data_IF_296561237189
#
_entry.id   IF_296561237189
#
_cell.length_a   1.000
_cell.length_b   1.000
_cell.length_c   1.000
_cell.angle_alpha   90.00
_cell.angle_beta   90.00
_cell.angle_gamma   90.00
#
_symmetry.space_group_name_H-M   'P 1'
#
loop_
_entity.id
_entity.type
_entity.pdbx_description
1 polymer ?
#
# COMPACT_ATOMS: atom_id res chain seq x y z
N UNK A 1 27.35 -8.71 33.30
CA UNK A 1 27.61 -7.49 32.81
C UNK A 1 27.79 -6.89 31.51
N UNK A 2 27.47 -6.67 30.65
CA UNK A 2 26.91 -6.16 29.29
C UNK A 2 27.54 -4.91 29.11
N UNK A 3 29.03 -4.57 28.60
CA UNK A 3 29.42 -3.36 28.77
C UNK A 3 28.60 -2.48 27.97
N UNK A 4 28.10 -0.98 28.95
CA UNK A 4 27.35 0.07 28.06
C UNK A 4 28.44 1.19 27.17
N UNK A 5 29.45 0.77 26.93
CA UNK A 5 30.67 1.87 26.12
C UNK A 5 30.87 1.15 24.76
N UNK A 6 30.07 0.02 24.43
CA UNK A 6 29.98 -0.25 22.77
C UNK A 6 28.61 -0.41 22.08
N UNK A 7 27.81 0.83 22.52
CA UNK A 7 26.86 0.56 21.16
C UNK A 7 28.14 0.99 20.00
N UNK A 8 27.24 0.39 18.89
CA UNK A 8 28.14 0.01 17.68
C UNK A 8 27.64 1.74 16.71
N UNK A 9 28.42 3.19 17.73
CA UNK A 9 28.04 4.27 16.97
C UNK A 9 28.43 4.64 15.66
N UNK A 10 29.49 4.39 15.61
CA UNK A 10 30.16 4.28 14.05
C UNK A 10 29.51 3.54 12.82
N UNK A 11 29.03 2.13 13.08
CA UNK A 11 28.72 1.66 12.46
C UNK A 11 27.44 2.14 11.97
N UNK A 12 26.52 2.37 13.41
CA UNK A 12 25.26 3.24 13.09
C UNK A 12 25.11 3.91 12.53
N UNK A 13 26.17 5.13 12.87
CA UNK A 13 26.21 6.12 11.86
C UNK A 13 26.62 6.39 10.26
N UNK A 14 27.28 5.63 10.13
CA UNK A 14 27.31 5.14 8.48
C UNK A 14 26.09 4.65 7.81
N UNK A 15 25.45 3.32 8.87
CA UNK A 15 24.26 2.82 7.93
C UNK A 15 23.30 4.28 7.95
N UNK A 16 23.40 4.76 8.89
CA UNK A 16 22.18 5.77 9.44
C UNK A 16 22.42 7.14 8.20
N UNK A 17 23.36 7.24 7.77
CA UNK A 17 23.90 8.18 6.79
C UNK A 17 23.73 8.01 5.57
N UNK A 18 23.86 6.45 5.49
CA UNK A 18 23.57 6.23 4.11
C UNK A 18 22.32 5.82 4.09
N UNK A 19 21.08 4.85 4.60
CA UNK A 19 20.26 4.61 4.69
C UNK A 19 19.40 6.62 4.56
N UNK A 20 19.78 7.08 5.02
CA UNK A 20 18.90 8.36 5.48
C UNK A 20 19.28 9.28 4.22
N UNK A 21 20.48 9.47 3.66
CA UNK A 21 20.92 9.41 1.89
C UNK A 21 20.17 9.13 0.92
N UNK A 22 19.42 8.07 1.00
CA UNK A 22 18.60 7.67 0.08
C UNK A 22 17.18 7.46 0.34
N UNK A 23 16.98 7.94 1.51
CA UNK A 23 15.40 7.85 1.78
C UNK A 23 15.46 9.41 1.84
N UNK A 24 16.42 10.14 1.37
CA UNK A 24 16.39 11.59 1.38
C UNK A 24 16.76 12.23 0.26
N UNK A 25 17.34 11.47 -0.77
CA UNK A 25 17.75 11.98 -1.96
C UNK A 25 17.37 12.52 -2.48
N UNK A 26 15.75 12.48 -2.97
CA UNK A 26 14.92 13.27 -3.62
C UNK A 26 13.73 13.90 -2.99
N UNK A 27 13.98 15.32 -3.62
CA UNK A 27 12.74 16.64 -3.38
C UNK A 27 11.36 16.16 -3.58
N UNK A 28 11.27 15.24 -4.13
CA UNK A 28 10.16 14.19 -4.46
C UNK A 28 10.00 13.02 -3.38
N UNK A 29 8.63 13.49 -2.46
CA UNK A 29 8.74 11.83 -1.23
C UNK A 29 8.00 11.34 -2.04
N UNK A 30 7.57 10.85 -3.04
CA UNK A 30 6.87 10.31 -3.18
C UNK A 30 7.95 9.11 -4.44
N UNK A 31 8.60 10.00 -4.78
CA UNK A 31 9.76 9.13 -6.15
C UNK A 31 9.58 7.53 -5.50
N UNK A 32 9.67 6.45 -6.17
CA UNK A 32 10.22 5.26 -6.16
C UNK A 32 11.71 4.79 -6.17
N UNK A 33 11.65 4.21 -4.93
CA UNK A 33 13.23 3.66 -5.32
C UNK A 33 13.35 1.72 -5.43
N UNK A 34 13.92 2.11 -6.07
CA UNK A 34 14.32 0.89 -6.70
C UNK A 34 15.29 -0.46 -6.04
N UNK A 35 14.91 -0.66 -5.03
CA UNK A 35 15.95 -1.12 -3.65
C UNK A 35 14.99 -2.49 -3.37
N UNK A 36 15.91 -3.79 -3.41
CA UNK A 36 15.62 -5.26 -3.47
C UNK A 36 14.85 -5.63 -1.88
N UNK A 37 14.53 -6.74 -2.48
CA UNK A 37 13.69 -7.24 -0.96
C UNK A 37 14.85 -7.35 0.30
N UNK A 38 15.92 -7.62 0.07
CA UNK A 38 17.18 -8.18 1.48
C UNK A 38 17.40 -6.84 1.85
N UNK A 39 17.90 -5.72 1.42
CA UNK A 39 18.21 -4.30 1.32
C UNK A 39 17.25 -4.07 2.37
N UNK A 40 16.05 -4.17 1.66
CA UNK A 40 14.91 -3.29 2.14
C UNK A 40 14.16 -4.15 3.81
N UNK A 41 14.77 -5.19 3.73
CA UNK A 41 14.75 -6.23 4.94
C UNK A 41 15.33 -5.93 5.70
N UNK A 42 16.69 -5.42 5.75
CA UNK A 42 18.27 -5.15 6.35
C UNK A 42 17.57 -3.55 7.08
N UNK A 43 17.20 -2.93 6.26
CA UNK A 43 16.92 -1.22 6.38
C UNK A 43 15.59 -1.13 7.78
N UNK A 44 15.00 -2.25 7.39
CA UNK A 44 13.80 -2.05 8.05
C UNK A 44 13.93 -2.72 9.48
N UNK A 45 14.82 -4.18 9.55
CA UNK A 45 14.86 -4.41 10.61
C UNK A 45 16.43 -3.62 11.58
N UNK A 46 16.95 -3.14 11.38
CA UNK A 46 17.92 -2.30 11.90
C UNK A 46 16.70 -0.94 12.36
N UNK A 47 16.37 -0.16 11.88
CA UNK A 47 15.22 1.17 11.94
C UNK A 47 14.57 0.68 12.81
N UNK A 48 14.11 -0.79 13.38
CA UNK A 48 13.05 -0.67 13.99
C UNK A 48 13.70 -1.04 15.16
N UNK A 49 14.78 -1.96 15.52
CA UNK A 49 15.51 -2.32 16.57
C UNK A 49 15.82 -1.26 16.98
N UNK A 50 16.49 -0.20 16.23
CA UNK A 50 17.40 1.21 17.31
C UNK A 50 16.22 1.76 17.30
N UNK A 51 15.13 1.96 17.09
CA UNK A 51 13.48 2.67 17.32
C UNK A 51 13.23 1.97 18.88
N UNK A 52 13.65 0.89 18.93
CA UNK A 52 13.13 0.10 20.21
C UNK A 52 14.19 0.43 21.89
N UNK A 53 15.51 0.22 20.96
CA UNK A 53 17.01 0.43 22.00
C UNK A 53 16.65 2.44 22.24
N UNK A 54 16.34 3.52 21.58
CA UNK A 54 15.83 4.52 22.23
C UNK A 54 15.18 5.32 23.26
N UNK A 55 13.66 4.05 23.01
CA UNK A 55 12.58 3.57 23.93
C UNK A 55 13.17 2.94 25.71
N UNK A 56 14.14 2.36 25.26
CA UNK A 56 15.04 2.06 26.66
C UNK A 56 15.15 3.88 27.47
N UNK A 57 14.33 3.62 29.15
CA UNK A 57 14.44 4.45 30.09
C UNK A 57 16.29 5.25 30.21
N UNK A 58 17.21 4.33 29.55
CA UNK A 58 18.76 5.13 29.79
C UNK A 58 18.36 5.51 28.71
N UNK A 59 18.30 5.52 27.47
CA UNK A 59 18.75 5.98 26.14
C UNK A 59 17.64 7.16 25.99
N UNK A 60 16.51 7.10 26.55
CA UNK A 60 15.15 8.00 26.51
C UNK A 60 15.76 9.42 27.35
N UNK A 61 16.24 9.28 28.32
CA UNK A 61 16.42 10.27 28.93
C UNK A 61 17.85 11.43 28.46
N UNK A 62 18.20 10.57 26.89
CA UNK A 62 19.12 11.33 26.63
C UNK A 62 18.38 12.98 25.84
N UNK A 63 19.34 13.95 26.16
CA UNK A 63 19.04 15.07 25.15
C UNK A 63 18.27 15.09 23.66
N UNK A 64 17.76 14.86 23.22
CA UNK A 64 17.31 14.71 21.39
C UNK A 64 16.40 13.40 21.38
N UNK A 65 16.16 12.49 22.39
CA UNK A 65 15.98 11.34 22.18
C UNK A 65 14.95 10.94 21.67
N UNK A 66 13.91 12.14 21.93
CA UNK A 66 12.26 12.12 21.26
C UNK A 66 12.69 12.78 19.98
N UNK A 67 13.51 13.69 19.65
CA UNK A 67 13.44 13.95 17.85
C UNK A 67 13.86 12.75 17.17
N UNK A 68 14.97 12.25 17.90
CA UNK A 68 15.40 11.03 16.96
C UNK A 68 14.58 9.86 16.66
N UNK A 69 13.92 9.69 18.14
CA UNK A 69 12.81 8.70 17.66
C UNK A 69 11.70 9.41 16.21
N UNK A 70 11.16 10.28 16.46
CA UNK A 70 10.54 11.26 15.66
C UNK A 70 11.30 10.77 13.85
N UNK A 71 12.58 10.96 14.04
CA UNK A 71 13.24 10.80 13.00
C UNK A 71 13.45 9.61 12.41
N UNK A 72 13.51 8.90 13.30
CA UNK A 72 13.82 6.93 12.64
C UNK A 72 12.06 6.80 12.52
N UNK A 73 10.85 6.79 12.82
CA UNK A 73 9.49 6.72 12.48
C UNK A 73 9.59 6.92 11.04
N UNK A 74 9.54 8.38 11.06
CA UNK A 74 9.34 9.29 9.40
C UNK A 74 10.79 8.61 8.73
N UNK A 75 11.50 8.10 8.91
CA UNK A 75 12.31 6.94 7.99
C UNK A 75 11.70 5.60 7.87
N UNK A 76 11.08 4.89 8.43
CA UNK A 76 10.34 3.90 8.31
C UNK A 76 8.97 3.92 7.43
N UNK A 77 8.61 5.10 7.41
CA UNK A 77 7.60 5.78 7.02
C UNK A 77 7.55 6.00 5.50
N UNK A 78 8.82 6.72 5.38
CA UNK A 78 9.25 6.78 3.93
C UNK A 78 10.05 5.60 3.23
N UNK A 79 10.38 4.78 3.95
CA UNK A 79 10.49 3.13 3.02
C UNK A 79 9.63 2.77 2.62
N UNK A 80 8.39 2.80 3.25
CA UNK A 80 6.74 2.07 3.32
C UNK A 80 6.51 2.99 2.07
N UNK A 81 6.73 4.27 1.88
CA UNK A 81 6.06 4.84 0.84
C UNK A 81 7.03 5.04 -0.81
N UNK A 82 8.36 4.85 -0.44
CA UNK A 82 9.25 4.72 -1.69
C UNK A 82 9.36 3.53 -2.09
N UNK A 83 10.12 2.84 -1.23
CA UNK A 83 9.94 1.61 -1.78
C UNK A 83 8.93 0.69 -2.67
N UNK A 84 9.28 0.03 -3.62
CA UNK A 84 7.98 -1.10 -4.62
C UNK A 84 7.23 -1.81 -3.43
N UNK A 85 5.62 -1.58 -3.54
CA UNK A 85 4.55 -2.08 -2.86
C UNK A 85 4.87 -3.44 -2.37
N UNK A 86 5.02 -3.91 -3.23
CA UNK A 86 5.34 -6.05 -2.81
C UNK A 86 6.45 -6.16 -2.13
N UNK A 87 7.90 -5.33 -2.80
CA UNK A 87 8.93 -5.70 -1.98
C UNK A 87 9.19 -5.03 -0.64
N UNK A 88 8.50 -4.27 -0.41
CA UNK A 88 8.15 -3.48 1.43
C UNK A 88 7.33 -4.85 1.73
N UNK A 89 6.54 -5.16 1.24
CA UNK A 89 5.64 -6.12 1.93
C UNK A 89 6.21 -7.40 2.22
N UNK A 90 6.73 -8.05 1.18
CA UNK A 90 7.69 -8.92 1.22
C UNK A 90 8.97 -8.94 2.36
N UNK A 91 9.75 -7.78 2.35
CA UNK A 91 10.45 -7.38 3.30
C UNK A 91 10.25 -7.46 4.78
N UNK A 92 8.92 -6.91 4.95
CA UNK A 92 8.12 -6.71 6.19
C UNK A 92 7.43 -7.74 6.52
N UNK A 93 7.32 -8.48 6.72
CA UNK A 93 6.51 -9.53 6.22
C UNK A 93 7.31 -10.65 6.88
N UNK A 94 9.16 -10.68 6.13
CA UNK A 94 10.07 -12.09 6.89
C UNK A 94 10.39 -11.45 8.06
N UNK A 95 10.58 -9.46 8.45
CA UNK A 95 10.73 -9.41 10.04
C UNK A 95 9.61 -9.88 10.65
N UNK A 96 8.93 -9.53 10.58
CA UNK A 96 7.21 -10.28 11.16
C UNK A 96 7.52 -11.11 12.00
N UNK A 97 7.76 -11.84 10.51
CA UNK A 97 7.86 -13.69 10.89
C UNK A 97 9.23 -13.96 11.73
N UNK A 98 10.66 -13.32 11.58
CA UNK A 98 11.08 -13.91 12.02
C UNK A 98 11.14 -12.99 13.89
N UNK A 99 10.77 -11.95 14.23
CA UNK A 99 10.68 -11.50 15.39
C UNK A 99 9.37 -12.66 16.41
N UNK A 100 8.08 -13.10 14.93
CA UNK A 100 7.54 -13.86 16.33
C UNK A 100 8.08 -14.78 16.64
N UNK A 101 8.97 -15.40 15.82
CA UNK A 101 9.60 -16.95 15.73
C UNK A 101 10.72 -16.63 17.16
N UNK A 102 11.33 -15.36 17.24
CA UNK A 102 12.80 -15.02 18.24
C UNK A 102 12.37 -14.52 19.37
N UNK A 103 11.77 -13.79 19.20
CA UNK A 103 10.89 -13.25 20.73
C UNK A 103 9.76 -12.04 20.17
N UNK A 104 8.76 -12.82 20.33
CA UNK A 104 7.21 -12.17 20.28
C UNK A 104 7.10 -11.10 20.99
N UNK A 105 8.10 -10.20 21.27
CA UNK A 105 7.68 -8.39 21.95
C UNK A 105 7.70 -7.95 20.91
N UNK A 106 7.98 -6.42 21.57
CA UNK A 106 7.68 -5.18 21.15
C UNK A 106 8.28 -5.17 19.49
N UNK A 107 9.27 -5.70 18.93
CA UNK A 107 10.26 -5.58 17.46
C UNK A 107 8.44 -6.07 16.60
N UNK A 108 7.65 -7.34 17.16
CA UNK A 108 7.05 -7.40 16.31
C UNK A 108 5.46 -6.51 16.31
N UNK A 109 5.40 -6.14 17.27
CA UNK A 109 4.01 -4.88 16.88
C UNK A 109 4.67 -3.80 16.13
N UNK A 110 5.97 -3.30 15.90
CA UNK A 110 6.59 -2.30 15.70
C UNK A 110 6.17 -2.59 13.83
N UNK A 111 6.48 -4.60 13.82
CA UNK A 111 6.46 -4.86 12.35
C UNK A 111 4.95 -4.86 11.45
N UNK A 112 3.99 -5.27 12.80
CA UNK A 112 2.46 -5.25 12.45
C UNK A 112 2.36 -4.09 12.39
N UNK A 113 2.58 -2.93 12.59
CA UNK A 113 2.48 -1.15 12.43
C UNK A 113 2.82 -0.83 10.93
N UNK A 114 4.09 -1.80 10.49
CA UNK A 114 4.22 -1.15 9.63
C UNK A 114 3.50 -1.96 8.41
N UNK A 115 2.81 -3.31 8.54
CA UNK A 115 1.87 -3.98 7.58
C UNK A 115 0.79 -2.68 7.46
N UNK A 116 -0.07 -2.62 8.36
CA UNK A 116 -0.95 -2.04 8.87
C UNK A 116 -0.50 -0.12 7.82
N UNK A 117 0.35 0.56 7.92
CA UNK A 117 1.17 1.21 7.42
C UNK A 117 0.62 0.92 5.60
N UNK A 118 1.53 0.44 5.33
CA UNK A 118 1.28 -0.33 3.55
C UNK A 118 -0.32 -0.63 3.20
N UNK A 119 -1.27 -1.26 4.47
CA UNK A 119 -2.94 -1.64 4.34
C UNK A 119 -2.94 -0.09 4.14
N UNK A 120 -2.77 0.59 4.91
CA UNK A 120 -3.14 1.92 4.49
C UNK A 120 -3.20 3.15 3.53
N UNK A 121 -1.68 3.08 3.24
CA UNK A 121 -1.20 3.64 1.71
C UNK A 121 -1.81 3.04 0.48
N UNK A 122 -2.01 1.49 0.36
CA UNK A 122 -3.04 0.62 -0.60
C UNK A 122 -4.10 1.04 -0.74
N UNK A 123 -4.88 1.80 -0.01
CA UNK A 123 -6.38 1.69 0.25
C UNK A 123 -6.39 3.50 -0.52
N UNK A 124 -5.73 4.38 -0.14
CA UNK A 124 -5.26 5.52 -0.34
C UNK A 124 -4.56 5.86 -2.08
N UNK A 125 -3.49 4.75 -1.99
CA UNK A 125 -3.11 4.68 -3.11
C UNK A 125 -2.53 3.42 -4.73
N UNK A 126 -3.96 2.76 -4.73
CA UNK A 126 -4.62 1.41 -5.63
C UNK A 126 -3.30 2.06 -6.59
N UNK A 127 -1.98 0.93 -6.30
CA UNK A 127 -1.03 0.49 -7.10
C UNK A 127 -1.14 -0.89 -7.68
N UNK A 128 -0.92 -1.63 -8.56
CA UNK A 128 -0.26 -2.48 -9.23
C UNK A 128 0.86 -3.73 -8.03
N UNK A 129 0.81 -4.50 -7.71
CA UNK A 129 1.63 -5.23 -7.03
C UNK A 129 2.24 -6.45 -7.84
N UNK A 130 3.24 -7.07 -7.71
CA UNK A 130 4.17 -8.23 -8.34
C UNK A 130 3.09 -9.66 -7.58
N UNK A 131 2.01 -9.97 -8.18
CA UNK A 131 1.23 -11.57 -7.72
C UNK A 131 2.25 -13.01 -7.07
N UNK A 132 3.68 -12.69 -7.90
CA UNK A 132 4.24 -13.56 -7.16
C UNK A 132 5.33 -13.91 -6.02
N UNK A 133 5.79 -12.44 -6.10
CA UNK A 133 6.55 -12.22 -4.55
C UNK A 133 5.42 -11.85 -3.53
N UNK A 134 4.49 -11.71 -3.93
CA UNK A 134 3.50 -11.19 -2.98
C UNK A 134 3.02 -12.45 -2.12
N UNK A 135 2.60 -13.14 -3.53
CA UNK A 135 1.77 -14.75 -2.65
C UNK A 135 2.66 -15.52 -1.93
N UNK A 136 3.92 -15.78 -2.48
CA UNK A 136 5.47 -16.14 -1.93
C UNK A 136 5.74 -15.69 -0.60
N UNK A 137 5.58 -14.83 -0.19
CA UNK A 137 6.12 -14.05 0.72
C UNK A 137 4.86 -14.56 1.40
N UNK A 138 3.19 -13.80 1.53
CA UNK A 138 2.19 -14.27 2.20
C UNK A 138 1.94 -15.79 2.54
N UNK A 139 2.23 -16.52 1.93
CA UNK A 139 1.93 -18.34 1.76
C UNK A 139 2.80 -18.64 2.64
N UNK A 140 4.17 -18.36 3.28
CA UNK A 140 5.19 -18.92 3.54
C UNK A 140 5.32 -18.12 5.16
N UNK A 141 4.66 -17.16 5.47
CA UNK A 141 4.41 -16.26 6.55
C UNK A 141 2.82 -17.29 7.29
N UNK A 142 2.20 -17.65 6.50
CA UNK A 142 1.15 -18.38 7.41
C UNK A 142 1.51 -19.53 7.18
N UNK A 143 2.25 -20.57 6.58
CA UNK A 143 2.75 -21.91 6.73
C UNK A 143 3.66 -21.84 7.81
N UNK A 144 4.46 -20.44 8.41
CA UNK A 144 5.27 -20.38 9.53
C UNK A 144 4.67 -20.47 10.36
N UNK A 145 3.89 -19.72 10.49
CA UNK A 145 2.86 -18.48 12.01
C UNK A 145 1.36 -19.26 12.52
N UNK A 146 0.56 -19.22 11.04
CA UNK A 146 -0.81 -19.97 10.94
C UNK A 146 -0.63 -21.24 12.46
N UNK A 147 0.56 -22.31 12.44
CA UNK A 147 0.31 -23.20 13.32
C UNK A 147 0.42 -22.78 14.90
N UNK A 148 0.84 -21.54 14.74
CA UNK A 148 1.00 -21.15 16.59
C UNK A 148 -0.04 -20.33 17.05
N UNK A 149 -0.94 -19.46 16.08
CA UNK A 149 -1.53 -18.63 16.43
C UNK A 149 -2.52 -18.78 17.65
N UNK A 150 -2.68 -19.94 18.38
CA UNK A 150 -2.92 -19.99 19.74
C UNK A 150 -2.08 -20.22 20.87
N UNK A 151 -0.85 -19.96 20.20
CA UNK A 151 0.18 -19.86 21.48
C UNK A 151 0.10 -18.20 21.81
N UNK A 152 -0.01 -17.56 21.38
CA UNK A 152 0.34 -16.15 21.84
C UNK A 152 -0.56 -14.98 20.93
N UNK A 153 -1.12 -14.27 21.42
CA UNK A 153 -1.91 -13.31 20.81
C UNK A 153 -0.87 -12.12 19.75
N UNK A 154 0.48 -12.08 19.81
CA UNK A 154 1.22 -11.94 18.56
C UNK A 154 1.08 -12.40 17.55
N UNK A 155 1.67 -13.84 17.15
CA UNK A 155 1.02 -14.48 16.08
C UNK A 155 -0.42 -14.14 15.41
N UNK A 156 -1.64 -13.94 16.48
CA UNK A 156 -2.87 -13.56 15.68
C UNK A 156 -2.64 -12.41 15.25
N UNK A 157 -2.03 -11.88 15.78
CA UNK A 157 -1.78 -10.29 14.92
C UNK A 157 -1.50 -10.02 14.32
N UNK A 158 -0.38 -10.63 13.93
CA UNK A 158 0.83 -11.08 13.04
C UNK A 158 -0.06 -11.64 11.67
N UNK A 159 -1.22 -12.57 11.96
CA UNK A 159 -1.91 -13.44 10.82
C UNK A 159 -2.96 -11.88 10.11
N UNK A 160 -3.72 -11.43 11.62
CA UNK A 160 -4.70 -10.36 11.04
C UNK A 160 -3.77 -9.19 10.29
N UNK A 161 -2.58 -8.58 10.56
CA UNK A 161 -1.65 -7.82 9.77
C UNK A 161 -1.45 -8.16 8.30
N UNK A 162 -1.12 -9.39 7.95
CA UNK A 162 -1.44 -10.35 6.46
C UNK A 162 -2.30 -10.25 6.02
N UNK A 163 -3.74 -10.31 6.41
CA UNK A 163 -5.17 -10.48 6.33
C UNK A 163 -5.48 -9.03 5.69
N UNK A 164 -5.53 -8.24 6.74
CA UNK A 164 -5.54 -6.94 5.87
C UNK A 164 -4.96 -6.28 5.00
N UNK A 165 -3.74 -6.65 4.24
CA UNK A 165 -2.75 -6.63 3.27
C UNK A 165 -3.32 -7.23 2.46
N UNK A 166 -3.74 -8.62 2.85
CA UNK A 166 -4.26 -9.39 1.57
C UNK A 166 -5.42 -9.43 1.13
N UNK A 167 -6.64 -8.33 1.61
CA UNK A 167 -8.16 -7.82 1.49
C UNK A 167 -7.73 -6.36 0.31
N UNK A 168 -6.79 -5.49 1.06
CA UNK A 168 -6.07 -4.54 0.28
C UNK A 168 -5.34 -5.05 -1.20
N UNK A 169 -5.00 -5.90 -1.12
CA UNK A 169 -4.42 -6.63 -2.33
C UNK A 169 -5.22 -7.27 -3.83
N UNK A 170 -6.61 -7.66 -2.92
CA UNK A 170 -7.10 -8.29 -3.38
C UNK A 170 -8.49 -7.47 -4.10
N UNK A 171 -8.72 -5.85 -3.67
CA UNK A 171 -9.42 -4.91 -4.14
C UNK A 171 -8.87 -4.48 -5.51
N UNK A 172 -7.15 -4.74 -5.11
CA UNK A 172 -6.70 -4.43 -6.43
C UNK A 172 -6.31 -5.00 -7.47
N UNK A 173 -5.92 -6.24 -7.28
CA UNK A 173 -6.05 -7.19 -8.08
C UNK A 173 -6.60 -7.45 -9.08
N UNK A 174 -7.68 -7.92 -7.64
CA UNK A 174 -8.46 -9.05 -8.08
C UNK A 174 -8.46 -10.83 -8.05
N UNK A 175 -8.90 -11.02 -9.66
CA UNK A 175 -9.34 -12.39 -9.81
C UNK A 175 -7.59 -13.38 -10.13
N UNK A 176 -6.83 -12.58 -10.34
CA UNK A 176 -5.50 -12.71 -10.80
C UNK A 176 -4.20 -13.12 -9.79
N UNK A 177 -5.11 -12.43 -8.36
CA UNK A 177 -4.05 -12.69 -7.25
C UNK A 177 -4.87 -14.59 -6.70
N UNK A 178 -6.06 -14.58 -6.80
CA UNK A 178 -6.20 -15.53 -6.41
C UNK A 178 -6.07 -16.56 -7.40
N UNK A 179 -6.16 -16.46 -8.80
CA UNK A 179 -6.25 -17.79 -9.26
C UNK A 179 -4.17 -18.19 -9.45
N UNK A 180 -3.40 -17.09 -9.17
CA UNK A 180 -2.22 -17.42 -8.98
C UNK A 180 -2.04 -17.85 -8.00
N UNK A 181 -2.66 -17.78 -6.17
CA UNK A 181 -2.04 -18.57 -5.50
C UNK A 181 -2.70 -20.31 -5.15
N UNK A 182 -4.18 -20.23 -6.43
CA UNK A 182 -4.57 -21.47 -6.48
C UNK A 182 -3.46 -22.44 -7.65
N UNK A 183 -2.66 -21.81 -8.02
CA UNK A 183 -1.20 -22.57 -9.18
C UNK A 183 -0.21 -22.37 -8.23
N UNK A 184 -0.33 -21.93 -7.28
CA UNK A 184 1.21 -22.00 -6.73
C UNK A 184 1.35 -22.96 -5.76
N UNK A 185 3.00 -23.47 -5.93
CA UNK A 185 3.26 -24.72 -5.49
C UNK A 185 2.73 -24.91 -3.73
N UNK A 186 2.49 -26.06 -3.30
CA UNK A 186 1.71 -25.91 -2.00
C UNK A 186 1.36 -24.63 -1.66
N UNK A 187 -0.13 -23.93 -2.06
CA UNK A 187 -0.78 -23.41 -1.13
C UNK A 187 -1.23 -23.74 0.00
N UNK A 188 -0.74 -22.82 1.10
CA UNK A 188 -1.49 -22.96 2.49
C UNK A 188 -2.80 -23.22 2.56
N UNK A 189 -3.67 -23.98 2.56
CA UNK A 189 -4.82 -24.33 2.93
C UNK A 189 -5.97 -22.84 3.61
N UNK A 190 -5.48 -22.34 4.58
CA UNK A 190 -6.00 -21.16 5.12
C UNK A 190 -5.59 -19.77 4.64
N UNK A 191 -4.47 -19.67 4.29
CA UNK A 191 -4.31 -18.35 3.21
C UNK A 191 -5.04 -18.46 2.04
N UNK A 192 -5.22 -19.99 1.40
CA UNK A 192 -6.55 -19.60 0.66
C UNK A 192 -7.77 -19.44 0.48
N UNK A 193 -8.00 -19.87 1.75
CA UNK A 193 -9.43 -19.86 2.16
C UNK A 193 -9.58 -18.30 2.72
N UNK A 194 -8.55 -17.75 3.22
CA UNK A 194 -8.63 -16.50 3.63
C UNK A 194 -8.75 -15.61 1.84
N UNK A 195 -8.42 -15.66 1.34
CA UNK A 195 -8.10 -14.68 -0.32
C UNK A 195 -9.62 -15.41 -0.86
N UNK A 196 -9.90 -16.52 -1.13
CA UNK A 196 -11.60 -16.92 -1.44
C UNK A 196 -12.20 -16.11 -0.43
N UNK A 197 -12.60 -15.90 0.22
CA UNK A 197 -13.31 -15.13 1.28
C UNK A 197 -13.19 -13.32 0.98
N UNK A 198 -12.25 -12.77 0.55
CA UNK A 198 -11.42 -11.40 0.40
C UNK A 198 -12.32 -11.31 -1.26
N UNK A 199 -12.16 -12.42 -2.18
CA UNK A 199 -12.36 -12.42 -3.07
C UNK A 199 -13.86 -12.30 -3.22
N UNK A 200 -14.96 -13.38 -2.65
CA UNK A 200 -16.05 -12.95 -2.24
C UNK A 200 -16.89 -11.91 -1.63
N UNK A 201 -16.46 -11.11 -0.97
CA UNK A 201 -16.64 -10.13 -0.65
C UNK A 201 -16.53 -8.75 -0.95
N UNK A 202 -15.09 -9.04 -2.41
CA UNK A 202 -14.83 -8.04 -3.31
C UNK A 202 -15.83 -7.98 -4.62
N UNK A 203 -16.09 -9.14 -4.91
CA UNK A 203 -17.45 -9.39 -5.83
C UNK A 203 -18.72 -8.68 -5.26
N UNK A 204 -19.28 -9.20 -4.07
CA UNK A 204 -20.38 -8.38 -3.63
C UNK A 204 -19.99 -6.94 -4.24
N UNK A 205 -19.29 -6.19 -3.48
CA UNK A 205 -19.10 -4.72 -3.54
C UNK A 205 -19.22 -4.52 -5.21
N UNK A 206 -18.42 -4.94 -6.11
CA UNK A 206 -17.93 -5.08 -7.64
C UNK A 206 -18.78 -5.83 -8.34
N UNK A 207 -20.43 -6.17 -8.67
CA UNK A 207 -20.86 -6.47 -9.52
C UNK A 207 -20.44 -6.15 -11.28
N UNK A 208 -19.82 -5.55 -11.50
CA UNK A 208 -19.44 -5.31 -12.82
C UNK A 208 -18.08 -5.85 -13.01
N UNK A 209 -17.12 -6.14 -12.08
CA UNK A 209 -15.73 -6.76 -12.14
C UNK A 209 -15.19 -5.70 -11.61
N UNK A 210 -13.82 -6.25 -12.24
CA UNK A 210 -12.49 -5.09 -11.84
C UNK A 210 -12.10 -4.81 -12.91
N UNK A 211 -12.94 -3.70 -13.30
CA UNK A 211 -12.73 -2.70 -14.36
C UNK A 211 -10.78 -2.46 -14.32
N UNK A 212 -10.26 -2.45 -15.34
CA UNK A 212 -8.77 -2.24 -14.82
C UNK A 212 -8.60 -0.55 -15.00
N UNK A 213 -8.65 -0.30 -13.53
CA UNK A 213 -8.40 0.91 -12.58
C UNK A 213 -6.62 0.46 -12.08
N UNK A 214 -5.96 0.36 -13.59
CA UNK A 214 -4.25 0.38 -13.50
C UNK A 214 -4.23 1.98 -14.33
N UNK A 215 -3.38 2.65 -13.64
CA UNK A 215 -3.03 4.21 -14.24
C UNK A 215 -2.09 3.26 -15.58
N UNK A 216 -2.49 3.98 -17.18
CA UNK A 216 -1.57 3.46 -18.21
C UNK A 216 -2.02 2.50 -19.14
N UNK A 217 -3.42 1.82 -18.51
CA UNK A 217 -3.99 0.98 -19.70
C UNK A 217 -4.41 1.96 -21.12
N UNK A 218 -3.77 1.74 -21.88
CA UNK A 218 -4.19 2.23 -23.54
C UNK A 218 -5.28 1.57 -24.02
N UNK A 219 -6.25 2.33 -23.76
CA UNK A 219 -7.56 1.18 -24.27
C UNK A 219 -8.01 1.90 -25.76
N UNK A 220 -7.50 1.24 -26.53
CA UNK A 220 -7.86 1.03 -27.65
C UNK A 220 -9.58 1.22 -27.59
N UNK A 221 -10.62 2.13 -27.75
CA UNK A 221 -12.02 2.16 -27.36
C UNK A 221 -12.31 0.72 -28.74
N UNK A 222 -13.33 -0.01 -27.66
CA UNK A 222 -14.21 -1.10 -27.98
C UNK A 222 -14.88 -0.60 -29.55
N UNK A 223 -14.68 -1.12 -30.60
CA UNK A 223 -15.17 -0.44 -31.78
C UNK A 223 -16.67 -1.11 -31.43
N UNK A 224 -17.74 -0.05 -30.64
CA UNK A 224 -19.38 -0.38 -30.52
C UNK A 224 -19.76 -0.42 -31.85
N UNK A 225 -20.43 -1.58 -32.10
CA UNK A 225 -21.42 -1.57 -33.15
C UNK A 225 -22.57 -0.52 -32.85
N UNK A 226 -22.69 0.21 -33.88
CA UNK A 226 -23.88 0.96 -33.96
C UNK A 226 -25.42 0.44 -33.64
N UNK A 227 -26.22 0.91 -32.44
CA UNK A 227 -27.17 0.56 -32.23
C UNK A 227 -28.22 1.91 -31.76
N UNK A 228 -29.19 1.88 -31.97
CA UNK A 228 -29.79 3.07 -32.23
C UNK A 228 -29.91 4.13 -31.02
N UNK A 229 -30.20 5.19 -30.92
CA UNK A 229 -31.42 5.92 -29.82
C UNK A 229 -32.70 5.20 -29.39
N UNK A 230 -32.95 5.55 -28.09
CA UNK A 230 -34.15 6.15 -27.32
C UNK A 230 -34.27 6.23 -26.12
N UNK A 231 -34.34 7.00 -25.19
CA UNK A 231 -34.73 7.38 -23.96
C UNK A 231 -34.40 7.03 -23.01
N UNK A 232 -34.10 7.50 -21.77
CA UNK A 232 -34.10 7.29 -20.23
C UNK A 232 -33.37 8.11 -18.88
N UNK A 233 -33.26 9.33 -18.96
CA UNK A 233 -33.27 10.00 -17.54
C UNK A 233 -31.93 10.06 -16.99
N UNK A 234 -30.86 10.16 -18.80
CA UNK A 234 -29.59 9.79 -17.77
C UNK A 234 -28.88 11.25 -18.15
N UNK A 235 -28.21 11.70 -17.05
CA UNK A 235 -27.37 13.32 -17.03
C UNK A 235 -26.83 13.11 -18.05
N UNK A 236 -27.27 14.81 -18.60
CA UNK A 236 -26.63 15.11 -20.10
C UNK A 236 -25.13 15.36 -20.45
N UNK A 237 -24.52 14.76 -21.21
CA UNK A 237 -23.21 15.12 -21.21
C UNK A 237 -22.34 15.95 -20.62
N UNK A 238 -23.69 17.40 -21.18
CA UNK A 238 -22.75 18.62 -19.94
C UNK A 238 -23.09 18.40 -18.78
N UNK A 239 -23.84 18.21 -17.94
CA UNK A 239 -24.15 17.69 -16.68
C UNK A 239 -23.30 17.11 -16.04
N UNK A 240 -22.41 15.77 -16.72
CA UNK A 240 -21.58 14.71 -16.06
C UNK A 240 -19.92 15.62 -16.37
N UNK A 241 -20.06 16.39 -17.61
CA UNK A 241 -18.50 17.32 -17.25
C UNK A 241 -18.16 18.51 -16.42
N UNK A 242 -19.47 19.29 -15.94
CA UNK A 242 -19.16 19.93 -14.67
C UNK A 242 -19.37 19.18 -13.86
N UNK A 243 -20.24 18.12 -13.39
CA UNK A 243 -19.73 17.70 -12.25
C UNK A 243 -18.59 16.62 -11.78
N UNK A 244 -17.56 16.39 -12.75
CA UNK A 244 -16.61 15.93 -12.91
C UNK A 244 -15.27 17.20 -12.57
N UNK A 245 -15.67 18.28 -13.36
CA UNK A 245 -14.96 19.67 -12.56
C UNK A 245 -14.96 19.77 -11.13
N UNK A 246 -16.05 19.97 -10.60
CA UNK A 246 -16.62 20.25 -9.25
C UNK A 246 -15.80 18.97 -8.30
N UNK A 247 -15.84 17.84 -8.98
CA UNK A 247 -16.30 16.90 -7.87
C UNK A 247 -14.80 16.14 -7.16
N UNK A 248 -14.10 16.24 -8.83
CA UNK A 248 -12.62 15.64 -8.69
C UNK A 248 -11.59 16.44 -8.88
N UNK A 249 -10.79 17.13 -7.69
CA UNK A 249 -10.33 18.16 -7.65
C UNK A 249 -8.74 17.99 -7.94
N UNK A 250 -8.33 16.27 -7.61
CA UNK A 250 -7.18 15.63 -7.70
C UNK A 250 -6.64 15.68 -9.57
N UNK A 251 -8.01 15.82 -10.19
CA UNK A 251 -7.96 15.95 -11.96
C UNK A 251 -8.70 16.97 -12.60
N UNK A 252 -8.71 18.35 -11.54
CA UNK A 252 -9.48 19.37 -11.96
C UNK A 252 -8.97 19.61 -13.58
N UNK A 253 -7.39 20.17 -13.71
CA UNK A 253 -7.52 20.51 -14.90
C UNK A 253 -7.61 19.52 -16.46
N UNK A 254 -7.28 18.23 -16.03
CA UNK A 254 -7.81 17.60 -17.09
C UNK A 254 -9.26 17.26 -17.62
N UNK A 255 -10.12 17.68 -16.26
CA UNK A 255 -11.74 17.86 -16.53
C UNK A 255 -11.94 19.18 -17.49
N UNK A 256 -11.23 20.06 -16.62
CA UNK A 256 -11.40 21.35 -17.40
C UNK A 256 -11.08 21.49 -18.75
N UNK A 257 -10.07 20.86 -19.23
CA UNK A 257 -9.62 20.83 -20.61
C UNK A 257 -10.64 19.58 -21.35
N UNK A 258 -11.33 18.63 -21.18
CA UNK A 258 -12.40 18.54 -21.33
C UNK A 258 -13.81 18.80 -21.70
N UNK A 259 -14.09 19.65 -20.37
CA UNK A 259 -15.21 20.77 -20.30
C UNK A 259 -14.95 22.01 -21.86
N UNK A 260 -13.58 22.28 -21.50
CA UNK A 260 -13.45 23.43 -22.60
C UNK A 260 -13.88 22.87 -23.84
N UNK A 261 -12.80 21.91 -24.35
CA UNK A 261 -12.96 20.99 -25.83
C UNK A 261 -14.73 20.94 -25.96
N UNK A 262 -15.32 20.34 -24.93
CA UNK A 262 -16.77 20.14 -25.41
C UNK A 262 -17.09 21.34 -25.58
N UNK A 263 -17.06 22.92 -25.18
CA UNK A 263 -17.85 23.90 -24.89
C UNK A 263 -17.26 24.51 -26.60
N UNK A 264 -16.12 24.05 -27.03
CA UNK A 264 -15.79 24.64 -27.96
C UNK A 264 -16.83 24.11 -29.55
N UNK A 265 -16.86 23.01 -29.03
CA UNK A 265 -18.08 21.94 -30.37
C UNK A 265 -19.32 22.64 -30.26
N UNK A 266 -19.87 22.70 -28.93
CA UNK A 266 -21.13 23.21 -28.52
C UNK A 266 -21.62 24.86 -28.13
N UNK A 267 -21.23 25.79 -28.66
CA UNK A 267 -21.52 26.69 -27.97
C UNK A 267 -22.72 27.21 -27.49
N UNK A 268 -23.76 26.40 -28.63
CA UNK A 268 -25.42 27.07 -28.05
C UNK A 268 -25.61 25.86 -26.67
N UNK A 269 -24.78 25.40 -25.68
CA UNK A 269 -24.93 24.52 -24.41
C UNK A 269 -24.53 25.24 -23.28
N UNK A 270 -23.97 26.77 -23.77
CA UNK A 270 -23.14 27.66 -23.14
C UNK A 270 -24.41 28.30 -21.76
N UNK A 271 -25.50 28.22 -22.47
CA UNK A 271 -26.69 29.21 -21.66
C UNK A 271 -26.78 28.13 -20.68
N UNK A 272 -27.04 26.96 -21.00
CA UNK A 272 -27.33 25.48 -20.02
C UNK A 272 -26.23 25.24 -18.88
N UNK A 273 -24.92 25.58 -19.33
CA UNK A 273 -23.90 25.24 -18.13
C UNK A 273 -24.49 26.84 -17.54
N UNK A 274 -24.26 27.76 -17.79
CA UNK A 274 -24.64 28.74 -16.46
C UNK A 274 -26.00 28.82 -15.74
N UNK A 275 -26.66 28.56 -16.44
CA UNK A 275 -27.90 27.94 -15.35
C UNK A 275 -27.66 26.83 -14.43
N UNK A 276 -27.22 25.36 -14.88
CA UNK A 276 -26.29 24.47 -14.14
C UNK A 276 -25.76 24.94 -13.21
N UNK A 277 -24.47 25.81 -13.17
CA UNK A 277 -23.92 26.09 -12.25
C UNK A 277 -24.40 27.26 -11.11
N UNK A 278 -25.48 27.64 -11.25
CA UNK A 278 -26.27 28.23 -10.38
C UNK A 278 -27.22 27.85 -9.56
N UNK A 279 -27.27 26.67 -9.68
CA UNK A 279 -28.11 25.59 -8.80
C UNK A 279 -27.41 24.51 -7.90
#
# INVERSE_FOLDING_TARGET
>A
MIDSENFPARHFAELFKKLSLQLTASTDKFARLNIGEDATNGMLWELVHILLKIQDPALASMPDSVHFGRTLNALIIRLCLRVERTTFFAACTRCLMTSLLEDPDEAALLFTKCLYKWADTMSKHKTAIDNDLYIRAANRFYEQIYPKIELNNAFREGIRAVEMCTEQAMIVMGPSLLERLKRFPRPNVNFLQHMQACFAECQKINPSGWGVSLPGAVIEPPVLPKANAVNGTGRSELQILVDNVVRDLPSFDKHTSLLVSYMDKHPQELGKMEEYLKT
#
